data_IF_295575044838
#
_entry.id   IF_295575044838
#
_cell.length_a   1.000
_cell.length_b   1.000
_cell.length_c   1.000
_cell.angle_alpha   90.00
_cell.angle_beta   90.00
_cell.angle_gamma   90.00
#
_symmetry.space_group_name_H-M   'P 1'
#
loop_
_entity.id
_entity.type
_entity.pdbx_description
1 polymer ?
#
# COMPACT_ATOMS: atom_id res chain seq x y z
N UNK A 1 -23.95 10.19 20.67
CA UNK A 1 -22.28 10.62 20.42
C UNK A 1 -21.04 9.52 20.25
N UNK A 2 -20.74 9.18 21.55
CA UNK A 2 -19.80 8.46 20.82
C UNK A 2 -19.63 7.40 20.31
N UNK A 3 -20.80 6.51 20.28
CA UNK A 3 -20.75 5.74 18.76
C UNK A 3 -20.62 6.37 17.67
N UNK A 4 -20.70 7.18 17.46
CA UNK A 4 -20.70 8.41 15.82
C UNK A 4 -19.90 8.75 15.68
N UNK A 5 -18.97 9.17 16.89
CA UNK A 5 -17.36 9.57 16.56
C UNK A 5 -16.54 8.16 16.54
N UNK A 6 -16.95 6.94 17.02
CA UNK A 6 -15.99 5.84 16.47
C UNK A 6 -16.55 4.97 15.12
N UNK A 7 -17.85 5.12 14.88
CA UNK A 7 -17.94 4.48 13.56
C UNK A 7 -17.31 5.76 12.66
N UNK A 8 -17.43 7.48 12.65
CA UNK A 8 -16.55 8.23 11.94
C UNK A 8 -15.32 7.74 11.55
N UNK A 9 -14.58 7.32 12.50
CA UNK A 9 -12.90 7.50 13.03
C UNK A 9 -12.85 5.98 12.14
N UNK A 10 -13.89 4.58 12.72
CA UNK A 10 -13.46 3.69 11.48
C UNK A 10 -13.32 3.94 10.04
N UNK A 11 -14.28 5.10 9.39
CA UNK A 11 -14.32 4.85 8.55
C UNK A 11 -13.41 5.68 7.49
N UNK A 12 -13.15 6.56 8.33
CA UNK A 12 -11.90 7.91 7.87
C UNK A 12 -10.74 6.63 7.97
N UNK A 13 -10.75 5.72 8.61
CA UNK A 13 -9.34 4.90 8.30
C UNK A 13 -9.63 3.75 7.10
N UNK A 14 -10.82 3.12 7.70
CA UNK A 14 -11.33 2.96 5.20
C UNK A 14 -10.89 3.57 4.18
N UNK A 15 -11.39 4.43 4.37
CA UNK A 15 -10.58 5.24 3.03
C UNK A 15 -9.15 5.76 3.24
N UNK A 16 -8.53 5.64 4.05
CA UNK A 16 -7.25 5.97 4.27
C UNK A 16 -6.36 4.51 3.75
N UNK A 17 -6.77 3.42 4.19
CA UNK A 17 -6.41 2.18 3.52
C UNK A 17 -6.94 2.18 2.31
N UNK A 18 -7.89 2.69 1.63
CA UNK A 18 -8.56 2.59 0.09
C UNK A 18 -7.39 3.32 -0.64
N UNK A 19 -7.52 4.25 0.01
CA UNK A 19 -6.04 5.82 -0.60
C UNK A 19 -4.51 5.40 -0.82
N UNK A 20 -4.16 4.59 0.55
CA UNK A 20 -2.34 4.46 0.47
C UNK A 20 -2.51 2.77 -0.32
N UNK A 21 -3.64 2.24 0.39
CA UNK A 21 -3.02 0.16 -0.46
C UNK A 21 -3.08 0.20 -2.02
N UNK A 22 -3.45 0.84 -3.19
CA UNK A 22 -3.27 1.33 -4.34
C UNK A 22 -1.77 2.04 -4.83
N UNK A 23 -1.47 2.83 -3.90
CA UNK A 23 -0.43 3.86 -4.17
C UNK A 23 0.96 3.46 -3.49
N UNK A 24 0.95 2.14 -2.66
CA UNK A 24 1.71 1.70 -2.17
C UNK A 24 2.38 0.91 -3.41
N UNK A 25 3.81 1.00 -3.58
CA UNK A 25 4.63 0.29 -4.66
C UNK A 25 4.83 -0.90 -4.25
N UNK A 26 4.81 -1.61 -5.74
CA UNK A 26 5.19 -3.32 -5.64
C UNK A 26 6.31 -3.03 -6.03
N UNK A 27 7.33 -4.25 -6.06
CA UNK A 27 8.74 -4.42 -6.41
C UNK A 27 8.21 -5.40 -7.45
N UNK A 28 9.09 -5.17 -8.83
CA UNK A 28 9.16 -5.92 -9.65
C UNK A 28 10.00 -6.70 -9.74
N UNK A 29 10.26 -8.27 -9.59
CA UNK A 29 11.13 -8.84 -9.62
C UNK A 29 11.37 -9.65 -10.93
N UNK A 30 10.76 -9.30 -11.74
CA UNK A 30 10.67 -10.27 -13.05
C UNK A 30 11.75 -9.72 -13.76
N UNK A 31 12.26 -10.34 -14.69
CA UNK A 31 13.45 -10.26 -15.81
C UNK A 31 12.97 -10.90 -17.06
N UNK A 32 13.35 -10.20 -18.23
CA UNK A 32 13.33 -10.47 -19.21
C UNK A 32 14.12 -10.82 -19.63
N UNK A 33 13.87 -12.62 -20.13
CA UNK A 33 14.99 -13.65 -20.24
C UNK A 33 14.54 -14.43 -21.96
N UNK A 34 15.83 -14.13 -23.28
CA UNK A 34 15.70 -14.32 -24.15
C UNK A 34 15.73 -16.32 -24.14
N UNK A 35 14.67 -16.75 -24.97
CA UNK A 35 14.70 -17.98 -24.58
C UNK A 35 15.11 -18.69 -26.25
N UNK A 36 15.92 -19.84 -26.38
CA UNK A 36 16.23 -19.91 -27.64
C UNK A 36 15.36 -21.36 -27.45
N UNK A 37 14.56 -21.56 -28.96
CA UNK A 37 13.87 -23.03 -29.13
C UNK A 37 14.84 -24.02 -29.26
N UNK A 38 14.82 -24.97 -28.81
CA UNK A 38 15.98 -26.29 -28.78
C UNK A 38 15.15 -27.78 -29.34
N UNK A 39 13.57 -27.20 -29.68
CA UNK A 39 12.76 -28.50 -30.62
C UNK A 39 11.51 -27.79 -30.87
N UNK A 40 11.03 -28.79 -31.52
CA UNK A 40 9.77 -27.69 -32.58
C UNK A 40 8.81 -28.39 -31.27
N UNK A 41 7.69 -27.09 -31.57
CA UNK A 41 6.70 -27.64 -30.63
C UNK A 41 5.63 -26.92 -31.45
N UNK A 42 4.62 -26.33 -31.08
CA UNK A 42 2.89 -26.08 -31.55
C UNK A 42 2.96 -24.57 -32.22
N UNK A 43 3.89 -23.84 -31.54
CA UNK A 43 3.77 -22.56 -31.56
C UNK A 43 5.28 -21.60 -32.08
N UNK A 44 6.10 -22.63 -32.06
CA UNK A 44 7.73 -22.05 -32.70
C UNK A 44 8.27 -23.60 -32.94
N UNK A 45 9.49 -23.56 -34.04
CA UNK A 45 10.36 -23.96 -34.47
C UNK A 45 11.47 -24.22 -33.55
N UNK A 46 12.16 -25.06 -33.81
CA UNK A 46 13.93 -24.94 -32.95
C UNK A 46 14.74 -24.27 -33.86
N UNK A 47 15.48 -23.29 -33.01
CA UNK A 47 16.00 -22.32 -33.88
C UNK A 47 15.33 -20.60 -33.23
N UNK A 48 14.14 -20.83 -32.80
CA UNK A 48 13.33 -19.65 -32.47
C UNK A 48 13.85 -18.97 -31.45
N UNK A 49 13.83 -17.69 -31.27
CA UNK A 49 14.15 -17.12 -30.26
C UNK A 49 13.04 -15.94 -29.91
N UNK A 50 12.54 -16.02 -28.46
CA UNK A 50 11.36 -15.08 -27.87
C UNK A 50 11.65 -14.98 -26.42
N UNK A 51 11.00 -13.69 -26.21
CA UNK A 51 11.49 -13.14 -24.83
C UNK A 51 10.53 -13.45 -24.09
N UNK A 52 10.67 -14.20 -22.72
CA UNK A 52 9.45 -14.44 -22.15
C UNK A 52 10.26 -13.52 -20.61
N UNK A 53 9.24 -12.76 -19.64
CA UNK A 53 8.93 -12.55 -18.41
C UNK A 53 9.40 -13.92 -17.65
N UNK A 54 10.15 -13.62 -16.69
CA UNK A 54 10.26 -14.65 -15.54
C UNK A 54 10.72 -14.21 -14.26
N UNK A 55 10.25 -14.57 -13.18
CA UNK A 55 10.23 -14.67 -12.10
C UNK A 55 11.15 -15.19 -11.48
N UNK A 56 12.79 -15.19 -11.46
CA UNK A 56 13.49 -16.09 -10.33
C UNK A 56 13.22 -16.18 -8.99
N UNK A 57 13.51 -16.87 -8.64
CA UNK A 57 13.59 -17.90 -6.87
C UNK A 57 12.23 -17.12 -6.48
N UNK A 58 11.20 -17.51 -7.07
CA UNK A 58 9.98 -17.64 -6.77
C UNK A 58 9.84 -16.07 -5.52
N UNK A 59 10.53 -15.39 -5.86
CA UNK A 59 10.30 -13.54 -5.08
C UNK A 59 9.12 -12.80 -5.12
N UNK A 60 7.75 -12.76 -4.83
CA UNK A 60 6.72 -12.03 -4.61
C UNK A 60 7.25 -10.41 -4.56
N UNK A 61 6.34 -9.94 -5.20
CA UNK A 61 6.41 -8.30 -4.70
C UNK A 61 5.20 -8.07 -4.20
N UNK A 62 4.88 -6.87 -3.11
CA UNK A 62 3.51 -6.80 -2.94
C UNK A 62 3.67 -6.68 -1.06
N UNK A 63 4.76 -6.93 -0.54
CA UNK A 63 4.58 -7.48 1.10
C UNK A 63 4.38 -5.86 1.25
N UNK A 64 5.06 -5.03 1.56
CA UNK A 64 4.41 -3.52 1.62
C UNK A 64 3.05 -3.03 1.28
N UNK A 65 2.59 -3.38 -0.05
CA UNK A 65 1.59 -3.23 0.29
C UNK A 65 0.23 -3.81 0.89
N UNK A 66 0.54 -5.33 1.12
CA UNK A 66 -0.32 -6.42 1.90
C UNK A 66 -0.23 -5.80 3.52
N UNK A 67 1.15 -5.16 4.18
CA UNK A 67 1.43 -4.60 5.52
C UNK A 67 0.18 -4.16 5.97
N UNK A 68 -0.47 -3.42 4.73
CA UNK A 68 -1.82 -2.49 5.48
C UNK A 68 -2.70 -3.04 6.08
N UNK A 69 -3.25 -4.47 5.34
CA UNK A 69 -4.10 -5.28 6.13
C UNK A 69 -3.38 -6.34 6.67
N UNK A 70 -2.44 -6.48 7.74
CA UNK A 70 -2.17 -7.54 8.08
C UNK A 70 -2.29 -8.60 7.66
N UNK A 71 -1.79 -8.19 5.99
CA UNK A 71 -2.19 -9.68 5.28
C UNK A 71 -3.24 -9.85 4.71
N UNK A 72 -4.26 -9.70 5.23
CA UNK A 72 -6.04 -10.42 5.12
C UNK A 72 -6.71 -9.89 3.68
N UNK A 73 -5.99 -8.59 3.33
CA UNK A 73 -6.35 -8.44 2.10
C UNK A 73 -7.45 -7.49 1.94
N UNK A 74 -8.26 -7.70 3.47
CA UNK A 74 -10.04 -6.91 3.35
C UNK A 74 -9.49 -5.70 4.01
N UNK A 75 -9.62 -4.70 3.05
CA UNK A 75 -9.20 -3.17 4.29
C UNK A 75 -10.35 -2.20 4.85
N UNK A 76 -11.65 -3.02 4.64
CA UNK A 76 -12.60 -2.70 5.29
C UNK A 76 -12.94 -3.22 6.73
N UNK A 77 -12.68 -4.62 6.42
CA UNK A 77 -13.19 -5.66 7.64
C UNK A 77 -11.62 -5.37 8.66
N UNK A 78 -10.51 -5.21 8.49
CA UNK A 78 -9.49 -4.54 8.59
C UNK A 78 -9.84 -3.56 9.54
N UNK A 79 -10.21 -2.26 8.91
CA UNK A 79 -10.18 -0.75 9.49
C UNK A 79 -11.45 -0.91 10.65
N UNK A 80 -12.80 -1.78 9.92
CA UNK A 80 -13.85 -2.03 11.47
C UNK A 80 -13.56 -2.96 12.59
N UNK A 81 -12.04 -3.68 12.46
CA UNK A 81 -11.46 -4.27 13.45
C UNK A 81 -10.74 -3.55 14.44
N UNK A 82 -10.29 -2.53 14.21
CA UNK A 82 -9.32 -1.70 14.62
C UNK A 82 -9.86 -0.76 15.68
N UNK A 83 -9.14 -0.90 17.23
CA UNK A 83 -9.52 -0.10 18.03
C UNK A 83 -9.78 1.35 18.06
N UNK A 84 -10.22 2.12 18.11
CA UNK A 84 -10.73 3.38 18.71
C UNK A 84 -10.53 3.87 20.23
N UNK A 85 -9.87 4.71 20.38
CA UNK A 85 -9.31 5.04 21.99
C UNK A 85 -10.05 6.12 22.07
N UNK A 86 -10.83 6.73 23.08
CA UNK A 86 -11.20 7.93 23.73
C UNK A 86 -10.38 8.30 24.69
N UNK A 87 -10.12 9.60 24.38
CA UNK A 87 -9.45 10.27 25.75
C UNK A 87 -10.03 12.03 25.56
N UNK A 88 -10.52 11.88 26.82
CA UNK A 88 -11.37 13.35 26.25
C UNK A 88 -12.42 12.84 25.57
N UNK A 89 -12.56 14.20 24.86
CA UNK A 89 -12.80 14.58 23.79
C UNK A 89 -12.38 14.06 22.54
N UNK A 90 -10.90 13.33 22.60
CA UNK A 90 -10.38 13.14 21.42
C UNK A 90 -10.74 11.70 20.71
N UNK A 91 -10.92 11.08 19.70
CA UNK A 91 -11.00 9.63 19.40
C UNK A 91 -9.66 9.33 18.79
N UNK A 92 -8.81 8.45 18.90
CA UNK A 92 -7.74 8.00 17.75
C UNK A 92 -7.91 6.45 17.52
N UNK A 93 -7.65 6.80 15.99
CA UNK A 93 -7.47 4.92 15.51
C UNK A 93 -6.43 5.31 15.02
N UNK A 94 -5.61 3.98 14.72
CA UNK A 94 -4.46 4.00 14.58
C UNK A 94 -3.87 2.74 13.26
N UNK A 95 -3.77 3.54 12.21
CA UNK A 95 -3.46 2.26 11.28
C UNK A 95 -1.80 2.06 10.77
N UNK A 96 -1.52 1.02 11.17
CA UNK A 96 0.60 1.23 11.42
C UNK A 96 0.46 -0.34 10.12
N UNK A 97 1.43 0.20 9.38
CA UNK A 97 2.15 -0.49 8.64
C UNK A 97 3.67 -1.27 8.79
N UNK A 98 3.65 -2.44 9.31
CA UNK A 98 4.66 -3.28 10.29
C UNK A 98 5.84 -3.44 9.56
N UNK A 99 5.61 -3.29 8.42
CA UNK A 99 6.90 -3.51 7.55
C UNK A 99 7.59 -2.15 7.72
N UNK A 100 9.57 -3.20 7.87
CA UNK A 100 10.67 -2.25 8.50
C UNK A 100 11.05 -1.23 7.64
N UNK A 101 11.27 -1.47 6.59
CA UNK A 101 11.17 -0.69 5.37
C UNK A 101 10.45 0.08 4.76
N UNK A 102 9.00 0.41 5.56
CA UNK A 102 8.26 1.00 4.77
C UNK A 102 8.36 2.86 4.99
N UNK A 103 9.13 3.13 5.91
CA UNK A 103 9.52 4.39 5.93
C UNK A 103 10.69 4.97 5.16
N UNK A 104 11.73 4.07 4.39
CA UNK A 104 12.70 4.57 3.82
C UNK A 104 11.95 4.36 2.58
N UNK A 105 10.62 3.64 2.11
CA UNK A 105 10.21 3.73 0.87
C UNK A 105 9.09 5.20 0.87
N UNK A 106 8.73 5.62 1.78
CA UNK A 106 7.51 6.68 2.02
C UNK A 106 8.42 7.74 1.66
N UNK A 107 9.68 8.13 2.69
CA UNK A 107 10.86 9.33 2.01
C UNK A 107 12.14 9.31 2.25
N UNK A 108 12.44 8.16 1.03
CA UNK A 108 13.31 8.08 0.53
C UNK A 108 14.70 7.53 1.88
N UNK A 109 16.14 7.30 0.89
CA UNK A 109 17.41 6.86 1.72
C UNK A 109 18.19 7.29 1.15
N UNK A 110 19.28 7.62 1.86
CA UNK A 110 20.61 7.57 1.62
C UNK A 110 21.17 5.80 1.52
N UNK A 111 22.00 6.35 0.21
CA UNK A 111 22.74 4.90 0.02
C UNK A 111 24.46 5.66 -0.35
N UNK A 112 24.62 4.28 -0.33
CA UNK A 112 26.67 4.21 -0.59
C UNK A 112 26.75 4.13 -2.14
N UNK A 113 26.98 5.10 -3.01
CA UNK A 113 27.24 4.52 -4.36
C UNK A 113 28.59 3.47 -4.21
N UNK A 114 28.07 2.50 -5.04
CA UNK A 114 29.63 1.78 -5.29
C UNK A 114 29.53 0.51 -4.49
N UNK A 115 28.75 0.49 -2.94
CA UNK A 115 28.74 -0.69 -2.22
C UNK A 115 27.56 -1.67 -3.36
N UNK A 116 28.00 -3.17 -3.11
CA UNK A 116 28.00 -4.18 -3.27
C UNK A 116 26.83 -4.56 -3.05
N UNK A 117 25.72 -4.86 -3.03
CA UNK A 117 24.22 -5.31 -2.14
C UNK A 117 24.31 -6.85 -2.71
N UNK A 118 24.75 -8.40 -1.81
CA UNK A 118 24.54 -9.13 -2.37
C UNK A 118 23.03 -9.90 -2.48
N UNK A 119 21.83 -9.49 -1.61
CA UNK A 119 20.72 -9.62 -1.86
C UNK A 119 19.85 -9.10 -3.35
N UNK A 120 20.85 -8.54 -3.96
CA UNK A 120 19.55 -7.79 -5.25
C UNK A 120 21.45 -7.74 -6.15
N UNK A 121 22.51 -8.56 -6.07
CA UNK A 121 23.77 -9.13 -6.40
C UNK A 121 23.97 -7.60 -7.99
N UNK A 122 24.05 -6.60 -7.35
CA UNK A 122 24.45 -5.27 -7.75
C UNK A 122 24.87 -4.38 -6.92
N UNK A 123 25.74 -3.23 -7.58
CA UNK A 123 26.38 -2.43 -6.58
C UNK A 123 25.59 -1.42 -6.71
N UNK A 124 25.40 -0.41 -5.65
CA UNK A 124 24.93 0.84 -5.42
C UNK A 124 25.14 2.00 -6.88
N UNK A 125 24.06 2.67 -7.06
CA UNK A 125 24.49 3.59 -8.26
C UNK A 125 24.58 4.81 -7.86
N UNK A 126 22.94 5.59 -6.76
CA UNK A 126 22.95 6.81 -6.44
C UNK A 126 23.08 7.09 -4.90
N UNK A 127 23.44 8.07 -4.86
CA UNK A 127 23.63 8.38 -3.06
C UNK A 127 22.30 8.76 -2.41
N UNK A 128 21.13 9.45 -3.12
CA UNK A 128 19.60 9.10 -2.55
C UNK A 128 18.77 8.17 -3.55
N UNK A 129 18.12 7.75 -2.45
CA UNK A 129 16.76 7.50 -3.29
C UNK A 129 15.62 8.21 -2.74
N UNK A 130 14.70 8.74 -3.94
CA UNK A 130 13.58 9.67 -3.72
C UNK A 130 12.71 8.35 -2.86
N UNK A 131 12.07 9.46 -2.32
CA UNK A 131 10.61 9.01 -1.09
C UNK A 131 9.25 8.41 -2.56
N UNK A 132 8.13 8.10 -1.99
CA UNK A 132 7.32 7.63 -2.83
C UNK A 132 5.93 8.25 -2.28
N UNK A 133 6.48 8.74 -1.05
CA UNK A 133 5.23 9.57 -0.66
C UNK A 133 3.47 9.30 -0.44
N UNK A 134 3.53 7.44 -0.45
CA UNK A 134 2.24 7.62 -0.70
C UNK A 134 1.26 7.75 0.37
N UNK A 135 1.77 7.44 1.64
CA UNK A 135 0.80 7.45 2.91
C UNK A 135 0.82 9.22 2.81
N UNK A 136 1.52 9.99 2.65
CA UNK A 136 1.48 11.61 2.92
C UNK A 136 0.59 11.97 1.87
N UNK A 137 0.48 11.53 0.55
CA UNK A 137 -0.23 11.82 -0.13
C UNK A 137 -1.83 11.31 -0.41
N UNK A 138 -1.92 10.06 0.36
CA UNK A 138 -3.00 9.91 1.20
C UNK A 138 -3.88 10.50 1.68
N UNK A 139 -2.92 10.95 3.19
CA UNK A 139 -3.22 11.55 4.05
C UNK A 139 -3.78 13.12 3.91
N UNK A 140 -3.33 13.44 2.83
CA UNK A 140 -3.45 14.65 1.96
C UNK A 140 -4.94 14.95 1.89
N UNK A 141 -5.01 13.93 0.31
CA UNK A 141 -5.93 13.62 0.30
C UNK A 141 -7.59 13.13 1.24
N UNK A 142 -7.17 12.83 2.08
CA UNK A 142 -8.44 11.83 2.79
C UNK A 142 -8.55 13.35 3.82
N UNK A 143 -7.54 14.65 4.18
CA UNK A 143 -8.05 15.25 5.06
C UNK A 143 -8.47 16.36 4.39
N UNK A 144 -8.93 16.43 3.12
CA UNK A 144 -9.15 17.41 2.06
C UNK A 144 -10.93 16.83 1.94
N UNK A 145 -11.52 15.57 2.13
CA UNK A 145 -12.47 14.80 1.91
C UNK A 145 -12.98 14.57 3.54
N UNK A 146 -12.42 14.81 4.38
CA UNK A 146 -13.10 14.59 5.31
C UNK A 146 -14.34 15.63 6.19
N UNK A 147 -14.00 16.86 5.66
CA UNK A 147 -14.84 17.57 6.33
C UNK A 147 -16.39 17.21 5.87
N UNK A 148 -16.35 17.09 4.60
CA UNK A 148 -17.77 16.95 3.93
C UNK A 148 -18.20 15.35 3.51
N UNK A 149 -17.57 14.50 4.29
CA UNK A 149 -17.85 13.22 4.71
C UNK A 149 -18.59 13.00 5.87
N UNK A 150 -17.85 13.90 7.04
CA UNK A 150 -18.41 14.11 8.48
C UNK A 150 -19.83 15.08 8.58
N UNK A 151 -19.86 15.62 7.87
CA UNK A 151 -21.24 16.60 7.95
C UNK A 151 -22.38 15.85 7.38
N UNK A 152 -21.88 14.98 6.20
CA UNK A 152 -23.50 14.33 5.70
C UNK A 152 -23.53 13.14 6.51
N UNK A 153 -22.43 12.41 7.49
CA UNK A 153 -22.92 11.44 8.21
C UNK A 153 -23.88 12.14 9.54
N UNK A 154 -23.11 13.39 9.72
CA UNK A 154 -24.26 14.01 10.79
C UNK A 154 -25.16 14.14 10.42
N UNK A 155 -25.67 15.46 9.55
CA UNK A 155 -26.66 14.85 8.71
C UNK A 155 -27.83 13.90 8.57
N UNK A 156 -27.26 12.89 8.11
CA UNK A 156 -28.41 11.65 8.20
C UNK A 156 -28.24 11.24 9.26
N UNK A 157 -27.13 11.08 10.72
CA UNK A 157 -28.08 10.84 11.79
C UNK A 157 -28.69 11.77 12.74
N UNK A 158 -28.33 13.15 12.78
CA UNK A 158 -29.89 13.97 12.53
C UNK A 158 -31.07 13.34 12.24
N UNK A 159 -31.42 13.59 10.82
CA UNK A 159 -32.38 12.91 10.18
C UNK A 159 -33.21 11.94 10.79
N UNK A 160 -31.99 10.99 10.93
CA UNK A 160 -32.89 9.40 11.87
C UNK A 160 -33.24 9.65 13.10
N UNK A 161 -32.83 10.63 13.97
CA UNK A 161 -33.12 11.00 15.23
C UNK A 161 -34.05 11.77 15.42
N UNK A 162 -34.44 12.85 14.68
CA UNK A 162 -35.38 14.02 14.30
C UNK A 162 -36.72 13.12 13.67
N UNK A 163 -36.67 12.44 13.17
CA UNK A 163 -37.54 11.92 11.99
C UNK A 163 -38.06 12.78 11.04
N UNK A 164 -37.37 13.60 10.34
CA UNK A 164 -37.86 14.91 9.20
C UNK A 164 -37.48 14.13 8.01
#
# INVERSE_FOLDING_TARGET
>A
MDRFCQDVSKELAARLLALVIPRTPVGDYSKEVTVTVKRDGKHHKKGDTYTKRVTPSGKKGGTLRRGWTANTGDAAGYAAALPVTKTGCEYRIEVINPVSYASYVEFGHRQTPGRYVSAIGKALKVGWVEGKYFLTLSEQDLRSQAPGLIERKLEKQLQEVFNV
#
